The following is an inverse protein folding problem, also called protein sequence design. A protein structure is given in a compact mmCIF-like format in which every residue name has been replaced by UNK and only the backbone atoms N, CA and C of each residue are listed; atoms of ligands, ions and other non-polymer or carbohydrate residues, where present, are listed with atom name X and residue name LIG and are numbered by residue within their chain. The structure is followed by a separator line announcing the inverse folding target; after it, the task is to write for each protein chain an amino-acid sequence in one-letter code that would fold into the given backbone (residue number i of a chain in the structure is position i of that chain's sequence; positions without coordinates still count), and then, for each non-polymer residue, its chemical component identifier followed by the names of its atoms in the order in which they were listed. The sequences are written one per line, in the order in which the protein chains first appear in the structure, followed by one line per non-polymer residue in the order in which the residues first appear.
data_IF_723262438728
#
_entry.id   IF_723262438728
#
_cell.length_a   1.000
_cell.length_b   1.000
_cell.length_c   1.000
_cell.angle_alpha   90.00
_cell.angle_beta   90.00
_cell.angle_gamma   90.00
#
_symmetry.space_group_name_H-M   'P 1'
#
loop_
_entity.id
_entity.type
_entity.pdbx_description
1 polymer ?
2 non-polymer ?
#
# COMPACT_ATOMS: atom_id res chain seq x y z
N UNK A 2 3.68 -23.99 10.24
CA UNK A 2 2.80 -25.09 9.87
C UNK A 2 2.29 -24.92 8.45
N UNK A 3 3.15 -24.42 7.57
CA UNK A 3 2.86 -24.23 6.16
C UNK A 3 4.06 -24.72 5.36
N UNK A 4 3.81 -25.34 4.22
CA UNK A 4 4.88 -25.82 3.36
C UNK A 4 4.51 -25.65 1.89
N UNK A 5 5.53 -25.34 1.08
CA UNK A 5 5.35 -25.15 -0.36
C UNK A 5 4.95 -26.46 -1.02
N UNK A 6 4.11 -26.38 -2.05
CA UNK A 6 3.77 -27.51 -2.89
C UNK A 6 4.28 -27.35 -4.32
N UNK A 7 4.07 -26.20 -4.95
CA UNK A 7 4.50 -25.99 -6.32
C UNK A 7 4.93 -24.55 -6.52
N UNK A 8 5.86 -24.36 -7.45
CA UNK A 8 6.38 -23.04 -7.81
C UNK A 8 6.41 -22.94 -9.33
N UNK A 9 5.58 -22.07 -9.89
CA UNK A 9 5.44 -21.93 -11.33
C UNK A 9 5.64 -20.49 -11.75
N UNK A 10 6.12 -20.32 -12.98
CA UNK A 10 6.28 -19.01 -13.60
C UNK A 10 5.49 -19.00 -14.90
N UNK A 11 4.60 -18.01 -15.05
CA UNK A 11 3.54 -18.04 -16.04
C UNK A 11 3.82 -17.00 -17.12
N UNK A 12 3.87 -17.45 -18.37
CA UNK A 12 3.88 -16.60 -19.55
C UNK A 12 2.47 -16.22 -19.96
N UNK A 13 2.32 -15.13 -20.70
CA UNK A 13 1.05 -14.88 -21.38
C UNK A 13 0.84 -15.90 -22.50
N UNK A 14 -0.42 -16.06 -22.89
CA UNK A 14 -0.73 -16.97 -23.99
C UNK A 14 -0.39 -16.35 -25.35
N UNK A 15 -0.48 -15.03 -25.47
CA UNK A 15 -0.24 -14.33 -26.71
C UNK A 15 1.18 -13.79 -26.75
N UNK A 16 1.45 -12.92 -27.72
CA UNK A 16 2.81 -12.44 -27.96
C UNK A 16 3.20 -11.34 -26.99
N UNK A 17 2.36 -10.30 -26.86
CA UNK A 17 2.58 -9.16 -25.98
C UNK A 17 3.96 -8.54 -26.24
N UNK A 18 4.07 -7.59 -27.18
CA UNK A 18 5.38 -7.06 -27.56
C UNK A 18 6.07 -6.40 -26.38
N UNK A 19 7.24 -6.91 -26.03
CA UNK A 19 7.93 -6.50 -24.82
C UNK A 19 9.04 -5.49 -25.01
N UNK A 20 8.67 -4.26 -25.40
CA UNK A 20 9.62 -3.17 -25.43
C UNK A 20 9.67 -2.47 -24.08
N UNK A 21 10.88 -2.29 -23.55
CA UNK A 21 11.04 -1.67 -22.26
C UNK A 21 10.60 -0.21 -22.31
N UNK A 22 9.81 0.21 -21.33
CA UNK A 22 9.24 1.55 -21.32
C UNK A 22 9.63 2.25 -20.02
N UNK A 23 9.36 3.56 -20.00
CA UNK A 23 9.98 4.48 -19.05
C UNK A 23 9.22 4.55 -17.74
N UNK A 24 9.95 4.43 -16.63
CA UNK A 24 9.39 4.63 -15.30
C UNK A 24 9.38 6.10 -14.94
N UNK A 25 8.36 6.51 -14.19
CA UNK A 25 8.17 7.91 -13.85
C UNK A 25 9.19 8.36 -12.81
N UNK A 26 9.13 9.64 -12.47
CA UNK A 26 9.98 10.13 -11.39
C UNK A 26 9.45 9.71 -10.04
N UNK A 27 8.12 9.62 -9.90
CA UNK A 27 7.55 9.13 -8.66
C UNK A 27 7.80 7.64 -8.47
N UNK A 28 7.99 6.90 -9.56
CA UNK A 28 8.35 5.50 -9.43
C UNK A 28 9.71 5.34 -8.78
N UNK A 29 10.60 6.31 -8.99
CA UNK A 29 11.93 6.27 -8.39
C UNK A 29 11.95 6.82 -6.97
N UNK A 30 10.80 6.85 -6.30
CA UNK A 30 10.75 7.30 -4.92
C UNK A 30 10.53 6.09 -4.04
N UNK A 31 11.40 5.09 -4.19
CA UNK A 31 11.39 3.90 -3.36
C UNK A 31 12.77 3.26 -3.43
N UNK A 32 13.14 2.45 -2.45
CA UNK A 32 14.39 1.68 -2.57
C UNK A 32 14.32 0.70 -3.71
N UNK A 33 15.49 0.31 -4.21
CA UNK A 33 15.55 -0.63 -5.30
C UNK A 33 15.05 -2.02 -4.90
N UNK A 34 15.03 -2.32 -3.61
CA UNK A 34 14.60 -3.62 -3.10
C UNK A 34 13.47 -3.37 -2.11
N UNK A 35 12.24 -3.44 -2.59
CA UNK A 35 11.08 -3.33 -1.71
C UNK A 35 9.84 -3.89 -2.40
N UNK A 36 9.11 -4.75 -1.70
CA UNK A 36 7.81 -5.25 -2.14
C UNK A 36 6.75 -4.81 -1.15
N UNK A 37 5.67 -4.22 -1.65
CA UNK A 37 4.48 -3.97 -0.85
C UNK A 37 3.53 -5.15 -1.03
N UNK A 38 3.04 -5.69 0.07
CA UNK A 38 2.36 -6.98 0.01
C UNK A 38 1.19 -7.00 0.98
N UNK A 39 0.16 -7.73 0.56
CA UNK A 39 -1.06 -7.92 1.34
C UNK A 39 -1.57 -9.34 1.08
N UNK A 40 -2.68 -9.69 1.74
CA UNK A 40 -3.24 -11.07 1.59
C UNK A 40 -4.76 -11.00 1.39
N UNK A 41 -5.29 -11.88 0.53
CA UNK A 41 -6.76 -11.99 0.27
C UNK A 41 -7.22 -13.34 0.83
N UNK A 42 -8.30 -13.35 1.62
CA UNK A 42 -8.76 -14.59 2.23
C UNK A 42 -10.09 -14.99 1.59
N UNK A 43 -10.22 -16.27 1.27
CA UNK A 43 -11.45 -16.78 0.67
C UNK A 43 -11.88 -18.04 1.42
N UNK A 44 -13.14 -18.07 1.84
CA UNK A 44 -13.70 -19.23 2.51
C UNK A 44 -14.38 -20.14 1.50
N UNK A 45 -14.36 -21.45 1.81
CA UNK A 45 -14.90 -22.44 0.90
C UNK A 45 -16.42 -22.38 0.88
N UNK A 46 -17.00 -22.74 -0.26
CA UNK A 46 -18.44 -22.79 -0.45
C UNK A 46 -18.84 -24.20 -0.88
N UNK A 47 -20.13 -24.36 -1.19
CA UNK A 47 -20.65 -25.64 -1.63
C UNK A 47 -20.33 -26.02 -3.05
N UNK A 48 -19.57 -25.21 -3.76
CA UNK A 48 -19.23 -25.49 -5.14
C UNK A 48 -17.99 -26.39 -5.21
N UNK A 49 -18.01 -27.33 -6.14
CA UNK A 49 -16.83 -28.13 -6.41
C UNK A 49 -15.80 -27.31 -7.18
N UNK A 50 -14.54 -27.73 -7.08
CA UNK A 50 -13.42 -27.05 -7.73
C UNK A 50 -13.32 -25.59 -7.27
N UNK A 51 -13.07 -25.42 -5.97
CA UNK A 51 -12.87 -24.10 -5.39
C UNK A 51 -11.44 -23.67 -5.67
N UNK A 52 -11.27 -22.72 -6.60
CA UNK A 52 -9.97 -22.19 -7.00
C UNK A 52 -9.06 -23.32 -7.52
N UNK A 53 -9.44 -23.84 -8.69
CA UNK A 53 -8.62 -24.86 -9.32
C UNK A 53 -7.34 -24.23 -9.86
N UNK A 54 -6.23 -24.95 -9.73
CA UNK A 54 -4.94 -24.38 -10.09
C UNK A 54 -4.81 -24.19 -11.60
N UNK A 55 -5.30 -25.14 -12.39
CA UNK A 55 -5.18 -25.03 -13.83
C UNK A 55 -6.07 -23.94 -14.39
N UNK A 56 -7.30 -23.83 -13.89
CA UNK A 56 -8.15 -22.73 -14.30
C UNK A 56 -7.53 -21.38 -13.97
N UNK A 57 -6.90 -21.27 -12.80
CA UNK A 57 -6.26 -20.01 -12.44
C UNK A 57 -5.01 -19.74 -13.27
N UNK A 58 -4.29 -20.78 -13.69
CA UNK A 58 -3.12 -20.54 -14.54
C UNK A 58 -3.55 -20.07 -15.93
N UNK A 59 -4.53 -20.75 -16.52
CA UNK A 59 -5.00 -20.33 -17.84
C UNK A 59 -5.83 -19.05 -17.77
N UNK A 60 -6.25 -18.63 -16.59
CA UNK A 60 -6.80 -17.29 -16.44
C UNK A 60 -5.72 -16.25 -16.22
N UNK A 61 -4.60 -16.65 -15.61
CA UNK A 61 -3.48 -15.74 -15.42
C UNK A 61 -2.85 -15.39 -16.76
N UNK A 62 -2.79 -16.34 -17.68
CA UNK A 62 -2.28 -16.02 -19.01
C UNK A 62 -3.20 -15.03 -19.72
N UNK A 63 -4.51 -15.26 -19.64
CA UNK A 63 -5.47 -14.35 -20.25
C UNK A 63 -5.50 -13.00 -19.56
N UNK A 64 -5.02 -12.91 -18.34
CA UNK A 64 -4.86 -11.62 -17.69
C UNK A 64 -3.55 -10.96 -18.09
N UNK A 65 -2.49 -11.75 -18.28
CA UNK A 65 -1.19 -11.22 -18.65
C UNK A 65 -1.11 -10.78 -20.10
N UNK A 66 -2.07 -11.19 -20.93
CA UNK A 66 -2.10 -10.63 -22.29
C UNK A 66 -2.31 -9.14 -22.26
N UNK A 67 -2.89 -8.60 -21.19
CA UNK A 67 -2.97 -7.15 -21.01
C UNK A 67 -1.81 -6.63 -20.17
N UNK A 68 -1.68 -7.13 -18.94
CA UNK A 68 -0.70 -6.62 -17.97
C UNK A 68 0.62 -7.38 -18.11
N UNK A 69 1.26 -7.20 -19.26
CA UNK A 69 2.52 -7.88 -19.54
C UNK A 69 3.75 -7.37 -18.77
N UNK A 70 3.80 -6.12 -18.29
CA UNK A 70 4.99 -5.70 -17.53
C UNK A 70 5.12 -6.34 -16.15
N UNK A 71 4.20 -7.21 -15.73
CA UNK A 71 4.42 -7.92 -14.47
C UNK A 71 5.38 -9.09 -14.65
N UNK A 72 5.38 -9.73 -15.81
CA UNK A 72 6.29 -10.84 -16.04
C UNK A 72 7.73 -10.37 -16.13
N UNK A 73 7.97 -9.25 -16.78
CA UNK A 73 9.31 -8.72 -16.92
C UNK A 73 9.88 -8.17 -15.63
N UNK A 79 19.82 2.13 -19.23
CA UNK A 79 20.88 3.06 -18.92
C UNK A 79 21.08 3.26 -17.44
N UNK A 80 21.36 4.50 -17.04
CA UNK A 80 21.59 4.84 -15.64
C UNK A 80 20.29 4.95 -14.85
N UNK A 81 19.14 4.71 -15.47
CA UNK A 81 17.85 4.90 -14.84
C UNK A 81 17.09 3.59 -14.84
N UNK A 82 16.23 3.41 -13.85
CA UNK A 82 15.59 2.12 -13.61
C UNK A 82 14.50 1.84 -14.64
N UNK A 83 14.55 0.65 -15.23
CA UNK A 83 13.48 0.04 -15.99
C UNK A 83 13.82 -1.43 -16.18
N UNK A 84 12.81 -2.29 -16.13
CA UNK A 84 12.99 -3.72 -16.33
C UNK A 84 12.13 -4.12 -17.53
N UNK A 85 12.78 -4.67 -18.55
CA UNK A 85 12.12 -4.91 -19.83
C UNK A 85 11.07 -6.01 -19.71
N UNK A 86 9.97 -5.83 -20.43
CA UNK A 86 8.94 -6.85 -20.51
C UNK A 86 9.47 -8.05 -21.28
N UNK A 87 10.09 -8.99 -20.58
CA UNK A 87 10.70 -10.15 -21.22
C UNK A 87 9.76 -11.34 -21.32
N UNK A 88 8.61 -11.30 -20.62
CA UNK A 88 7.58 -12.34 -20.71
C UNK A 88 8.15 -13.72 -20.34
N UNK A 89 9.05 -13.74 -19.37
CA UNK A 89 9.73 -14.99 -19.03
C UNK A 89 9.06 -15.75 -17.89
N UNK A 90 8.26 -15.07 -17.07
CA UNK A 90 7.55 -15.77 -16.01
C UNK A 90 7.07 -14.90 -14.86
N UNK A 91 5.90 -15.24 -14.33
CA UNK A 91 5.31 -14.60 -13.17
C UNK A 91 5.19 -15.64 -12.06
N UNK A 92 5.89 -15.42 -10.96
CA UNK A 92 6.00 -16.45 -9.94
C UNK A 92 4.66 -16.69 -9.26
N UNK A 93 4.26 -17.95 -9.21
CA UNK A 93 2.98 -18.37 -8.61
C UNK A 93 3.25 -19.64 -7.81
N UNK A 94 3.35 -19.49 -6.49
CA UNK A 94 3.70 -20.59 -5.59
C UNK A 94 2.45 -21.01 -4.86
N UNK A 95 2.02 -22.26 -5.06
CA UNK A 95 0.90 -22.86 -4.34
C UNK A 95 1.45 -23.66 -3.16
N UNK A 96 0.84 -23.48 -2.00
CA UNK A 96 1.31 -24.07 -0.76
C UNK A 96 0.24 -25.00 -0.17
N UNK A 97 0.46 -25.42 1.07
CA UNK A 97 -0.46 -26.29 1.78
C UNK A 97 -0.30 -26.06 3.27
N UNK A 98 -1.41 -26.01 3.99
CA UNK A 98 -1.39 -25.76 5.43
C UNK A 98 -2.34 -26.70 6.14
N UNK A 99 -1.97 -27.10 7.35
CA UNK A 99 -2.84 -27.90 8.22
C UNK A 99 -3.66 -27.03 9.15
N UNK A 100 -4.27 -25.97 8.60
CA UNK A 100 -4.94 -24.98 9.43
C UNK A 100 -6.42 -24.85 9.19
N UNK A 101 -7.11 -24.21 10.14
CA UNK A 101 -8.52 -23.91 10.04
C UNK A 101 -8.68 -22.40 9.98
N UNK A 102 -9.31 -21.92 8.90
CA UNK A 102 -9.37 -20.48 8.67
C UNK A 102 -10.22 -19.77 9.72
N UNK A 103 -11.18 -20.48 10.33
CA UNK A 103 -12.00 -19.87 11.36
C UNK A 103 -11.25 -19.71 12.68
N UNK A 104 -10.10 -20.37 12.83
CA UNK A 104 -9.27 -20.15 14.01
C UNK A 104 -8.56 -18.80 13.95
N UNK A 105 -8.47 -18.19 12.76
CA UNK A 105 -7.86 -16.88 12.63
C UNK A 105 -8.71 -15.80 13.29
N UNK A 106 -10.03 -15.94 13.21
CA UNK A 106 -10.92 -15.07 13.95
C UNK A 106 -11.15 -13.72 13.31
N UNK A 107 -10.27 -12.77 13.59
CA UNK A 107 -10.41 -11.41 13.05
C UNK A 107 -9.19 -10.96 12.26
N UNK A 108 -8.20 -11.83 12.06
CA UNK A 108 -7.06 -11.60 11.17
C UNK A 108 -6.20 -10.43 11.66
N UNK A 109 -5.58 -10.65 12.80
CA UNK A 109 -4.50 -9.77 13.24
C UNK A 109 -3.22 -10.15 12.49
N UNK A 110 -2.62 -9.24 11.74
CA UNK A 110 -1.47 -9.59 10.90
C UNK A 110 -0.19 -9.78 11.70
N UNK A 111 -0.17 -10.81 12.56
CA UNK A 111 1.05 -11.07 13.29
C UNK A 111 2.05 -11.83 12.42
N UNK A 112 3.36 -11.56 12.61
CA UNK A 112 4.37 -11.92 11.60
C UNK A 112 4.72 -13.41 11.50
N UNK A 113 3.76 -14.22 11.06
CA UNK A 113 4.04 -15.58 10.62
C UNK A 113 3.96 -15.58 9.10
N UNK A 114 5.07 -15.19 8.47
CA UNK A 114 5.11 -14.77 7.06
C UNK A 114 5.06 -15.93 6.08
N UNK A 115 4.64 -17.14 6.48
CA UNK A 115 4.61 -18.22 5.50
C UNK A 115 3.48 -18.06 4.48
N UNK A 116 2.59 -17.09 4.68
CA UNK A 116 1.61 -16.75 3.66
C UNK A 116 2.22 -16.07 2.45
N UNK A 117 3.49 -15.65 2.53
CA UNK A 117 4.22 -15.03 1.43
C UNK A 117 5.61 -15.61 1.38
N UNK A 118 6.29 -15.49 0.25
CA UNK A 118 7.68 -15.97 0.18
C UNK A 118 8.69 -14.86 0.40
N UNK A 119 9.90 -15.21 0.79
CA UNK A 119 11.02 -14.28 0.80
C UNK A 119 11.72 -14.33 -0.55
N UNK A 120 12.01 -13.16 -1.11
CA UNK A 120 12.66 -13.06 -2.40
C UNK A 120 14.10 -12.63 -2.20
N UNK A 121 14.94 -12.98 -3.17
CA UNK A 121 16.37 -12.65 -3.13
C UNK A 121 16.75 -12.01 -4.45
N UNK A 122 17.05 -10.71 -4.41
CA UNK A 122 17.56 -9.99 -5.58
C UNK A 122 19.05 -9.70 -5.48
N UNK A 123 19.74 -10.38 -4.56
CA UNK A 123 21.20 -10.33 -4.55
C UNK A 123 21.78 -11.03 -5.77
N UNK A 124 21.07 -12.03 -6.28
CA UNK A 124 21.50 -12.71 -7.49
C UNK A 124 21.27 -11.86 -8.74
N UNK A 125 20.47 -10.81 -8.63
CA UNK A 125 20.18 -9.94 -9.77
C UNK A 125 18.89 -9.17 -9.59
N UNK A 126 18.94 -7.86 -9.84
CA UNK A 126 17.75 -7.04 -9.68
C UNK A 126 16.76 -7.22 -10.82
N UNK A 127 17.20 -7.78 -11.94
CA UNK A 127 16.30 -8.12 -13.04
C UNK A 127 16.28 -9.62 -13.29
N UNK A 128 16.82 -10.43 -12.39
CA UNK A 128 16.83 -11.87 -12.58
C UNK A 128 15.47 -12.49 -12.25
N UNK A 129 14.86 -12.06 -11.16
CA UNK A 129 13.57 -12.61 -10.76
C UNK A 129 12.44 -11.60 -11.01
N UNK A 130 11.21 -12.07 -11.26
CA UNK A 130 10.13 -11.14 -11.64
C UNK A 130 9.68 -10.21 -10.53
N UNK A 131 8.66 -9.41 -10.81
CA UNK A 131 8.31 -8.24 -10.02
C UNK A 131 7.14 -8.46 -9.08
N UNK A 132 6.41 -9.55 -9.20
CA UNK A 132 5.24 -9.79 -8.38
C UNK A 132 5.11 -11.27 -8.10
N UNK A 133 4.63 -11.61 -6.91
CA UNK A 133 4.43 -13.01 -6.53
C UNK A 133 3.07 -13.17 -5.88
N UNK A 134 2.37 -14.23 -6.28
CA UNK A 134 1.10 -14.63 -5.70
C UNK A 134 1.29 -15.92 -4.92
N UNK A 135 0.56 -16.05 -3.82
CA UNK A 135 0.59 -17.23 -2.96
C UNK A 135 -0.82 -17.79 -2.84
N UNK A 136 -1.00 -19.03 -3.28
CA UNK A 136 -2.27 -19.75 -3.16
C UNK A 136 -2.03 -20.84 -2.12
N UNK A 137 -2.32 -20.53 -0.85
CA UNK A 137 -2.12 -21.49 0.23
C UNK A 137 -3.47 -22.01 0.69
N UNK A 138 -3.63 -23.33 0.61
CA UNK A 138 -4.91 -23.99 0.88
C UNK A 138 -4.82 -24.73 2.20
N UNK A 139 -5.89 -24.65 2.99
CA UNK A 139 -5.90 -25.09 4.37
C UNK A 139 -6.63 -26.44 4.49
N UNK A 140 -6.88 -26.85 5.74
CA UNK A 140 -7.63 -28.07 6.02
C UNK A 140 -9.12 -27.87 5.81
N UNK A 141 -9.63 -26.66 6.12
CA UNK A 141 -11.06 -26.38 6.00
C UNK A 141 -11.52 -26.20 4.57
N UNK A 142 -10.60 -26.21 3.60
CA UNK A 142 -10.93 -25.86 2.25
C UNK A 142 -10.76 -24.40 1.91
N UNK A 143 -10.64 -23.53 2.91
CA UNK A 143 -10.36 -22.13 2.66
C UNK A 143 -8.99 -21.93 2.07
N UNK A 144 -8.75 -20.70 1.61
CA UNK A 144 -7.52 -20.38 0.90
C UNK A 144 -7.11 -18.95 1.21
N UNK A 145 -5.81 -18.72 1.20
CA UNK A 145 -5.25 -17.37 1.32
C UNK A 145 -4.43 -17.08 0.08
N UNK A 146 -4.64 -15.91 -0.51
CA UNK A 146 -3.94 -15.48 -1.72
C UNK A 146 -3.11 -14.26 -1.34
N UNK A 147 -1.81 -14.47 -1.17
CA UNK A 147 -0.91 -13.41 -0.79
C UNK A 147 -0.26 -12.73 -1.99
N UNK A 148 -0.50 -11.45 -2.15
CA UNK A 148 0.06 -10.67 -3.25
C UNK A 148 1.25 -9.87 -2.76
N UNK A 149 2.31 -9.82 -3.56
CA UNK A 149 3.47 -9.00 -3.28
C UNK A 149 3.94 -8.35 -4.56
N UNK A 150 3.91 -7.02 -4.60
CA UNK A 150 4.15 -6.24 -5.81
C UNK A 150 5.33 -5.30 -5.61
N UNK A 151 6.03 -5.01 -6.69
CA UNK A 151 7.17 -4.06 -6.62
C UNK A 151 6.60 -2.65 -6.69
N UNK A 152 6.92 -1.79 -5.73
CA UNK A 152 6.36 -0.40 -5.70
C UNK A 152 6.80 0.41 -6.91
N UNK A 153 8.01 0.17 -7.41
CA UNK A 153 8.43 0.97 -8.58
C UNK A 153 7.45 0.69 -9.72
N UNK A 154 6.98 -0.53 -9.85
CA UNK A 154 6.16 -0.82 -11.02
C UNK A 154 4.80 -0.15 -10.91
N UNK A 155 4.08 -0.41 -9.82
CA UNK A 155 2.70 0.05 -9.70
C UNK A 155 2.34 0.21 -8.24
N UNK A 156 1.38 1.09 -7.99
CA UNK A 156 0.88 1.32 -6.64
C UNK A 156 -0.26 0.35 -6.34
N UNK A 157 -0.94 0.56 -5.22
CA UNK A 157 -2.02 -0.33 -4.85
C UNK A 157 -3.22 -0.24 -5.77
N UNK A 158 -3.46 0.94 -6.34
CA UNK A 158 -4.60 1.11 -7.24
C UNK A 158 -4.40 0.29 -8.50
N UNK A 159 -3.20 0.35 -9.08
CA UNK A 159 -2.94 -0.35 -10.32
C UNK A 159 -2.92 -1.86 -10.11
N UNK A 160 -2.27 -2.33 -9.06
CA UNK A 160 -2.25 -3.76 -8.80
C UNK A 160 -3.63 -4.28 -8.41
N UNK A 161 -4.42 -3.45 -7.74
CA UNK A 161 -5.80 -3.82 -7.43
C UNK A 161 -6.63 -3.94 -8.69
N UNK A 162 -6.46 -3.01 -9.63
CA UNK A 162 -7.13 -3.12 -10.92
C UNK A 162 -6.67 -4.36 -11.67
N UNK A 163 -5.38 -4.70 -11.55
CA UNK A 163 -4.88 -5.91 -12.19
C UNK A 163 -5.52 -7.14 -11.61
N UNK A 164 -5.63 -7.21 -10.28
CA UNK A 164 -6.27 -8.36 -9.65
C UNK A 164 -7.76 -8.38 -9.94
N UNK A 165 -8.40 -7.24 -10.19
CA UNK A 165 -9.80 -7.26 -10.57
C UNK A 165 -9.98 -7.74 -12.00
N UNK A 166 -9.06 -7.38 -12.90
CA UNK A 166 -9.07 -7.96 -14.25
C UNK A 166 -8.82 -9.45 -14.19
N UNK A 167 -7.87 -9.86 -13.35
CA UNK A 167 -7.55 -11.26 -13.10
C UNK A 167 -8.71 -12.01 -12.45
N UNK A 168 -9.62 -11.29 -11.80
CA UNK A 168 -10.87 -11.86 -11.31
C UNK A 168 -11.89 -12.01 -12.42
N UNK A 169 -12.14 -10.93 -13.16
CA UNK A 169 -13.19 -10.95 -14.18
C UNK A 169 -12.84 -11.89 -15.32
N UNK A 170 -11.56 -12.13 -15.58
CA UNK A 170 -11.16 -13.05 -16.62
C UNK A 170 -11.09 -14.49 -16.15
N UNK A 171 -11.43 -14.76 -14.90
CA UNK A 171 -11.59 -16.12 -14.40
C UNK A 171 -13.05 -16.53 -14.25
N UNK A 172 -13.95 -15.56 -14.01
CA UNK A 172 -15.37 -15.82 -13.89
C UNK A 172 -16.09 -15.75 -15.22
N UNK A 173 -15.36 -15.77 -16.34
CA UNK A 173 -15.96 -15.71 -17.65
C UNK A 173 -16.54 -14.36 -18.04
N UNK A 174 -16.14 -13.33 -17.31
CA UNK A 174 -16.61 -11.97 -17.65
C UNK A 174 -15.53 -11.26 -18.47
N UNK A 175 -15.87 -10.15 -19.14
CA UNK A 175 -14.92 -9.37 -19.93
C UNK A 175 -14.09 -8.46 -19.02
N UNK A 176 -13.08 -7.79 -19.59
CA UNK A 176 -12.15 -6.92 -18.84
C UNK A 176 -12.93 -5.86 -18.07
N UNK A 177 -12.47 -5.49 -16.85
CA UNK A 177 -13.25 -4.65 -15.94
C UNK A 177 -13.65 -3.20 -16.23
N UNK A 178 -12.73 -2.36 -16.69
CA UNK A 178 -13.13 -0.95 -16.94
C UNK A 178 -12.37 -0.44 -18.14
N UNK A 179 -11.59 0.64 -17.93
CA UNK A 179 -10.72 1.15 -18.97
C UNK A 179 -9.56 0.16 -18.94
N UNK A 180 -9.13 -0.27 -20.13
CA UNK A 180 -7.98 -1.20 -20.30
C UNK A 180 -6.72 -0.46 -19.81
N UNK A 181 -5.73 -1.15 -19.21
CA UNK A 181 -4.55 -0.48 -18.66
C UNK A 181 -3.71 0.31 -19.69
N UNK A 182 -3.29 1.51 -19.28
CA UNK A 182 -2.46 2.43 -20.06
C UNK A 182 -1.05 2.36 -19.51
N UNK A 183 -0.08 2.10 -20.39
CA UNK A 183 1.27 1.78 -19.95
C UNK A 183 2.30 2.86 -20.22
N UNK A 184 1.94 3.95 -20.90
CA UNK A 184 2.87 5.05 -21.14
C UNK A 184 2.77 6.02 -19.98
N UNK A 185 3.86 6.15 -19.21
CA UNK A 185 3.90 7.05 -18.07
C UNK A 185 4.35 8.45 -18.44
N UNK A 186 4.23 8.83 -19.71
CA UNK A 186 4.67 10.16 -20.14
C UNK A 186 3.79 11.27 -19.58
N UNK A 187 2.61 10.95 -19.07
CA UNK A 187 1.77 11.96 -18.46
C UNK A 187 2.32 12.45 -17.13
N UNK A 188 3.17 11.66 -16.48
CA UNK A 188 3.86 12.08 -15.27
C UNK A 188 5.28 12.52 -15.55
N UNK A 189 5.54 13.02 -16.75
CA UNK A 189 6.85 13.55 -17.07
C UNK A 189 6.98 14.99 -16.59
N UNK A 190 8.22 15.39 -16.36
CA UNK A 190 8.48 16.76 -15.93
C UNK A 190 8.20 17.73 -17.07
N UNK A 191 8.14 19.02 -16.73
CA UNK A 191 7.95 20.05 -17.73
C UNK A 191 9.22 20.22 -18.56
N UNK A 192 9.16 21.13 -19.51
CA UNK A 192 10.32 21.54 -20.29
C UNK A 192 10.25 23.04 -20.52
N UNK A 193 11.06 23.84 -19.81
CA UNK A 193 12.06 23.41 -18.85
C UNK A 193 11.49 23.17 -17.45
N UNK A 194 12.21 22.43 -16.62
CA UNK A 194 11.76 22.21 -15.24
C UNK A 194 11.92 23.48 -14.41
N UNK A 195 10.80 23.99 -13.90
CA UNK A 195 10.79 25.17 -13.05
C UNK A 195 10.05 24.88 -11.76
N UNK A 196 10.77 24.51 -10.70
CA UNK A 196 10.13 24.42 -9.39
C UNK A 196 9.71 25.78 -8.89
N UNK A 197 8.58 25.81 -8.18
CA UNK A 197 8.05 27.06 -7.65
C UNK A 197 7.76 27.01 -6.16
N UNK A 198 7.96 25.87 -5.51
CA UNK A 198 7.68 25.71 -4.09
C UNK A 198 8.83 25.01 -3.39
N UNK A 199 8.90 25.21 -2.08
CA UNK A 199 9.84 24.48 -1.24
C UNK A 199 9.15 23.22 -0.73
N UNK A 200 9.67 22.06 -1.09
CA UNK A 200 9.01 20.79 -0.85
C UNK A 200 9.58 20.15 0.42
N UNK A 201 8.74 20.04 1.44
CA UNK A 201 9.11 19.34 2.66
C UNK A 201 8.90 17.85 2.57
N UNK A 202 8.32 17.35 1.48
CA UNK A 202 8.14 15.92 1.31
C UNK A 202 9.51 15.34 1.01
N UNK A 203 10.44 16.16 0.54
CA UNK A 203 11.78 15.74 0.23
C UNK A 203 12.92 15.99 1.27
N UNK A 204 12.72 17.00 2.11
CA UNK A 204 13.54 17.16 3.29
C UNK A 204 13.50 16.04 4.33
N UNK A 205 14.60 15.80 5.04
CA UNK A 205 14.67 14.61 5.87
C UNK A 205 13.72 14.70 7.04
N UNK A 206 13.27 13.56 7.58
CA UNK A 206 12.29 13.57 8.65
C UNK A 206 12.91 14.03 9.96
N UNK A 207 12.11 14.54 10.89
CA UNK A 207 12.63 15.07 12.16
C UNK A 207 12.94 13.98 13.18
N UNK A 208 14.05 13.31 12.99
CA UNK A 208 14.52 12.31 13.94
C UNK A 208 15.39 13.01 15.00
N UNK A 209 16.24 12.25 15.67
CA UNK A 209 17.22 12.77 16.64
C UNK A 209 16.53 13.40 17.84
N UNK A 210 15.63 12.63 18.46
CA UNK A 210 15.02 12.97 19.73
C UNK A 210 15.78 12.28 20.84
N UNK A 211 15.43 12.60 22.09
CA UNK A 211 15.99 11.86 23.20
C UNK A 211 15.72 10.36 23.02
N UNK A 212 16.71 9.50 23.16
CA UNK A 212 16.59 8.13 22.69
C UNK A 212 15.55 7.33 23.44
N UNK A 213 15.04 6.29 22.79
CA UNK A 213 13.93 5.51 23.32
C UNK A 213 14.47 4.35 24.16
N UNK A 214 13.87 4.11 25.33
CA UNK A 214 14.35 2.97 26.15
C UNK A 214 13.98 1.62 25.58
N UNK A 215 12.76 1.46 25.09
CA UNK A 215 12.31 0.21 24.52
C UNK A 215 12.20 0.30 23.00
N UNK A 216 12.42 -0.83 22.34
CA UNK A 216 12.39 -0.93 20.89
C UNK A 216 11.35 -1.92 20.38
N UNK A 217 10.98 -2.91 21.17
CA UNK A 217 9.96 -3.86 20.75
C UNK A 217 8.62 -3.15 20.59
N UNK A 218 7.81 -3.65 19.66
CA UNK A 218 6.59 -2.99 19.23
C UNK A 218 5.41 -3.95 19.38
N UNK A 219 4.22 -3.41 19.15
CA UNK A 219 2.98 -4.15 19.22
C UNK A 219 2.02 -3.62 18.17
N UNK A 220 1.29 -4.54 17.56
CA UNK A 220 0.27 -4.24 16.56
C UNK A 220 -1.11 -4.33 17.18
N UNK A 221 -1.98 -3.39 16.85
CA UNK A 221 -3.35 -3.42 17.34
C UNK A 221 -4.29 -2.89 16.26
N UNK A 222 -5.43 -3.57 16.11
CA UNK A 222 -6.42 -3.25 15.08
C UNK A 222 -7.74 -2.97 15.78
N UNK A 223 -8.25 -1.76 15.60
CA UNK A 223 -9.35 -1.25 16.39
C UNK A 223 -10.59 -1.00 15.55
N UNK A 224 -11.76 -1.17 16.17
CA UNK A 224 -13.04 -0.88 15.56
C UNK A 224 -13.58 0.42 16.12
N UNK A 225 -14.10 1.28 15.24
CA UNK A 225 -14.62 2.58 15.64
C UNK A 225 -15.98 2.82 14.97
N UNK A 226 -17.05 2.50 15.67
CA UNK A 226 -18.40 2.72 15.17
C UNK A 226 -18.96 4.09 15.55
N UNK A 227 -18.13 4.95 16.12
CA UNK A 227 -18.54 6.27 16.58
C UNK A 227 -18.02 7.38 15.68
N UNK A 228 -17.98 7.11 14.36
CA UNK A 228 -17.54 8.13 13.43
C UNK A 228 -18.51 9.30 13.38
N UNK A 229 -19.79 9.05 13.70
CA UNK A 229 -20.86 10.01 13.46
C UNK A 229 -20.89 11.09 14.55
N UNK A 230 -19.77 11.80 14.67
CA UNK A 230 -19.70 12.92 15.60
C UNK A 230 -18.59 13.86 15.18
N UNK A 231 -18.89 15.15 15.13
CA UNK A 231 -17.90 16.21 14.95
C UNK A 231 -18.08 17.21 16.08
N UNK A 232 -17.02 17.39 16.88
CA UNK A 232 -17.04 18.32 17.99
C UNK A 232 -16.29 19.57 17.57
N UNK A 233 -16.98 20.42 16.81
CA UNK A 233 -16.40 21.65 16.29
C UNK A 233 -15.99 22.59 17.43
N UNK A 250 -14.09 20.05 5.80
CA UNK A 250 -13.23 18.97 6.26
C UNK A 250 -13.77 17.61 5.81
N UNK A 251 -12.87 16.76 5.34
CA UNK A 251 -13.23 15.40 4.99
C UNK A 251 -13.36 14.54 6.25
N UNK A 252 -13.93 13.36 6.08
CA UNK A 252 -13.88 12.38 7.16
C UNK A 252 -12.44 11.95 7.41
N UNK A 253 -11.67 11.79 6.33
CA UNK A 253 -10.28 11.38 6.46
C UNK A 253 -9.44 12.41 7.20
N UNK A 254 -9.67 13.69 6.92
CA UNK A 254 -8.85 14.72 7.56
C UNK A 254 -9.12 14.79 9.06
N UNK A 255 -10.38 14.75 9.45
CA UNK A 255 -10.72 14.77 10.87
C UNK A 255 -10.19 13.53 11.57
N UNK A 256 -10.38 12.36 10.95
CA UNK A 256 -9.92 11.12 11.56
C UNK A 256 -8.41 11.07 11.67
N UNK A 257 -7.70 11.57 10.65
CA UNK A 257 -6.25 11.57 10.70
C UNK A 257 -5.73 12.56 11.73
N UNK A 258 -6.38 13.71 11.86
CA UNK A 258 -6.03 14.63 12.93
C UNK A 258 -6.20 14.01 14.30
N UNK A 259 -7.30 13.29 14.51
CA UNK A 259 -7.50 12.65 15.80
C UNK A 259 -6.46 11.58 16.06
N UNK A 260 -6.18 10.73 15.07
CA UNK A 260 -5.18 9.68 15.24
C UNK A 260 -3.81 10.28 15.53
N UNK A 261 -3.45 11.34 14.81
CA UNK A 261 -2.13 11.95 14.99
C UNK A 261 -2.01 12.61 16.35
N UNK A 262 -3.05 13.32 16.80
CA UNK A 262 -3.03 13.91 18.12
C UNK A 262 -2.98 12.83 19.20
N UNK A 263 -3.72 11.75 19.02
CA UNK A 263 -3.70 10.66 19.99
C UNK A 263 -2.31 10.05 20.09
N UNK A 264 -1.63 9.85 18.96
CA UNK A 264 -0.29 9.28 18.99
C UNK A 264 0.68 10.23 19.66
N UNK A 265 0.63 11.52 19.30
CA UNK A 265 1.57 12.48 19.87
C UNK A 265 1.35 12.68 21.37
N UNK A 266 0.12 12.51 21.85
CA UNK A 266 -0.11 12.56 23.29
C UNK A 266 0.34 11.26 23.95
N UNK A 267 0.10 10.13 23.29
CA UNK A 267 0.44 8.83 23.88
C UNK A 267 1.93 8.57 23.92
N UNK A 268 2.71 9.31 23.14
CA UNK A 268 4.16 9.10 23.15
C UNK A 268 4.86 9.87 24.24
N UNK A 269 4.31 10.99 24.68
CA UNK A 269 4.92 11.76 25.75
C UNK A 269 6.23 12.40 25.38
N UNK A 270 6.42 12.75 24.12
CA UNK A 270 7.66 13.37 23.69
C UNK A 270 7.75 14.80 24.22
N UNK A 271 8.96 15.33 24.39
CA UNK A 271 9.09 16.69 24.91
C UNK A 271 8.54 17.72 23.94
N UNK A 272 7.92 18.75 24.48
CA UNK A 272 7.46 19.85 23.65
C UNK A 272 8.64 20.54 23.00
N UNK A 273 8.50 20.86 21.72
CA UNK A 273 9.62 21.30 20.91
C UNK A 273 10.19 20.24 20.01
N UNK A 274 9.77 18.99 20.19
CA UNK A 274 10.16 17.91 19.30
C UNK A 274 9.25 17.92 18.07
N UNK A 275 9.86 18.02 16.89
CA UNK A 275 9.09 18.09 15.66
C UNK A 275 8.58 16.71 15.26
N UNK A 276 7.30 16.62 14.95
CA UNK A 276 6.68 15.43 14.39
C UNK A 276 6.13 15.78 13.02
N UNK A 277 6.04 14.75 12.17
CA UNK A 277 5.75 14.92 10.75
C UNK A 277 4.83 13.80 10.30
N UNK A 278 3.64 14.17 9.82
CA UNK A 278 2.66 13.21 9.35
C UNK A 278 2.79 13.03 7.84
N UNK A 279 2.91 11.78 7.40
CA UNK A 279 3.06 11.47 5.99
C UNK A 279 1.79 10.79 5.48
N UNK A 280 1.21 11.34 4.42
CA UNK A 280 -0.06 10.88 3.89
C UNK A 280 0.11 10.58 2.41
N UNK A 281 -0.11 9.35 1.96
CA UNK A 281 -0.18 9.09 0.52
C UNK A 281 -1.40 9.73 -0.08
N UNK A 282 -1.25 10.25 -1.30
CA UNK A 282 -2.32 10.95 -1.99
C UNK A 282 -2.29 10.55 -3.46
N UNK A 283 -3.40 10.02 -3.96
CA UNK A 283 -3.48 9.56 -5.34
C UNK A 283 -3.65 10.77 -6.26
N UNK A 284 -2.64 11.03 -7.08
CA UNK A 284 -2.63 12.17 -7.95
C UNK A 284 -3.30 11.99 -9.29
N UNK A 285 -4.09 10.93 -9.47
CA UNK A 285 -4.77 10.73 -10.73
C UNK A 285 -5.92 11.72 -10.93
N UNK A 286 -6.58 12.11 -9.84
CA UNK A 286 -7.74 12.98 -9.94
C UNK A 286 -7.41 14.45 -10.00
N UNK A 287 -6.53 14.91 -9.11
CA UNK A 287 -6.19 16.32 -9.07
C UNK A 287 -5.42 16.74 -10.32
N UNK A 288 -4.54 15.88 -10.81
CA UNK A 288 -3.91 16.08 -12.11
C UNK A 288 -4.84 15.58 -13.21
N UNK A 289 -4.38 15.63 -14.44
CA UNK A 289 -5.09 15.06 -15.57
C UNK A 289 -4.32 13.84 -16.03
N UNK A 290 -4.59 12.71 -15.39
CA UNK A 290 -3.97 11.44 -15.77
C UNK A 290 -4.91 10.64 -16.65
N UNK A 291 -4.40 9.91 -17.64
CA UNK A 291 -5.28 9.14 -18.50
C UNK A 291 -5.87 7.95 -17.73
N UNK A 292 -7.07 7.51 -18.09
CA UNK A 292 -7.65 6.37 -17.40
C UNK A 292 -6.87 5.11 -17.64
N UNK A 293 -6.93 4.20 -16.68
CA UNK A 293 -6.11 3.00 -16.74
C UNK A 293 -4.64 3.25 -16.58
N UNK A 294 -4.26 4.36 -15.95
CA UNK A 294 -2.86 4.69 -15.79
C UNK A 294 -2.19 3.67 -14.88
N UNK A 295 -1.14 3.04 -15.36
CA UNK A 295 -0.51 1.91 -14.68
C UNK A 295 0.86 2.35 -14.16
N UNK A 296 0.95 2.59 -12.86
CA UNK A 296 2.18 3.01 -12.24
C UNK A 296 1.90 3.75 -10.96
N UNK A 297 2.94 4.32 -10.38
CA UNK A 297 2.81 5.09 -9.15
C UNK A 297 2.39 6.51 -9.48
N UNK A 298 1.21 6.90 -9.00
CA UNK A 298 0.76 8.28 -9.05
C UNK A 298 0.52 8.81 -7.64
N UNK A 299 1.31 8.35 -6.69
CA UNK A 299 1.12 8.65 -5.28
C UNK A 299 2.10 9.74 -4.87
N UNK A 300 1.57 10.87 -4.43
CA UNK A 300 2.37 11.95 -3.90
C UNK A 300 2.42 11.87 -2.37
N UNK A 301 2.80 12.96 -1.71
CA UNK A 301 2.90 12.99 -0.27
C UNK A 301 2.34 14.29 0.28
N UNK A 302 1.68 14.22 1.43
CA UNK A 302 1.19 15.38 2.16
C UNK A 302 1.85 15.38 3.54
N UNK A 303 2.72 16.35 3.78
CA UNK A 303 3.56 16.37 4.97
C UNK A 303 3.33 17.65 5.76
N UNK A 304 2.37 17.65 6.69
CA UNK A 304 2.28 18.75 7.65
C UNK A 304 3.14 18.50 8.88
N UNK A 305 3.97 19.46 9.24
CA UNK A 305 4.89 19.32 10.37
C UNK A 305 4.42 20.19 11.51
N UNK A 306 4.67 19.73 12.74
CA UNK A 306 4.34 20.50 13.92
C UNK A 306 5.09 19.94 15.10
N UNK A 307 5.31 20.78 16.11
CA UNK A 307 5.93 20.29 17.34
C UNK A 307 4.93 19.46 18.12
N UNK A 308 5.44 18.47 18.86
CA UNK A 308 4.55 17.60 19.63
C UNK A 308 3.80 18.38 20.70
N UNK A 309 4.39 19.46 21.20
CA UNK A 309 3.70 20.29 22.18
C UNK A 309 2.45 20.92 21.62
N UNK A 310 2.57 21.65 20.50
CA UNK A 310 1.42 22.32 19.92
C UNK A 310 0.40 21.34 19.37
N UNK A 311 0.78 20.08 19.20
CA UNK A 311 -0.22 19.04 18.95
C UNK A 311 -0.94 18.67 20.24
N UNK A 312 -0.19 18.48 21.32
CA UNK A 312 -0.79 18.03 22.57
C UNK A 312 -1.35 19.17 23.41
N UNK A 313 -0.92 20.41 23.17
CA UNK A 313 -1.38 21.53 23.97
C UNK A 313 -2.46 22.37 23.30
N UNK A 314 -2.90 21.99 22.11
CA UNK A 314 -3.95 22.70 21.39
C UNK A 314 -5.14 21.76 21.17
N UNK A 315 -6.20 22.30 20.59
CA UNK A 315 -7.41 21.54 20.34
C UNK A 315 -7.22 20.60 19.16
N UNK A 316 -8.22 19.75 18.94
CA UNK A 316 -8.25 18.94 17.73
C UNK A 316 -8.45 19.79 16.49
N UNK A 317 -9.04 20.98 16.65
CA UNK A 317 -9.18 21.90 15.53
C UNK A 317 -7.83 22.26 14.92
N UNK A 318 -6.82 22.45 15.77
CA UNK A 318 -5.48 22.78 15.30
C UNK A 318 -4.92 21.67 14.41
N UNK A 319 -4.97 20.43 14.90
CA UNK A 319 -4.40 19.31 14.16
C UNK A 319 -5.18 19.05 12.88
N UNK A 320 -6.51 19.16 12.93
CA UNK A 320 -7.31 18.89 11.75
C UNK A 320 -7.10 19.98 10.70
N UNK A 321 -6.96 21.23 11.13
CA UNK A 321 -6.63 22.28 10.17
C UNK A 321 -5.24 22.08 9.60
N UNK A 322 -4.30 21.58 10.39
CA UNK A 322 -2.95 21.34 9.88
C UNK A 322 -2.97 20.25 8.83
N UNK A 323 -3.67 19.15 9.09
CA UNK A 323 -3.72 18.08 8.09
C UNK A 323 -4.52 18.51 6.88
N UNK A 324 -5.54 19.34 7.06
CA UNK A 324 -6.31 19.82 5.92
C UNK A 324 -5.50 20.75 5.04
N UNK A 325 -4.64 21.57 5.65
CA UNK A 325 -3.74 22.41 4.87
C UNK A 325 -2.64 21.57 4.21
N UNK A 326 -2.25 20.48 4.84
CA UNK A 326 -1.26 19.60 4.22
C UNK A 326 -1.83 18.89 3.01
N UNK A 327 -3.10 18.52 3.04
CA UNK A 327 -3.69 17.87 1.87
C UNK A 327 -4.10 18.89 0.83
N UNK A 328 -4.65 20.03 1.24
CA UNK A 328 -5.14 21.02 0.29
C UNK A 328 -4.04 21.78 -0.42
N UNK A 329 -2.78 21.63 0.02
CA UNK A 329 -1.68 22.24 -0.72
C UNK A 329 -1.45 21.54 -2.05
N UNK A 330 -1.81 20.27 -2.14
CA UNK A 330 -1.51 19.47 -3.32
C UNK A 330 -2.42 19.82 -4.49
N UNK A 331 -2.27 21.03 -5.02
CA UNK A 331 -2.96 21.39 -6.25
C UNK A 331 -2.04 21.08 -7.44
N UNK A 332 -2.56 21.33 -8.65
CA UNK A 332 -1.84 20.95 -9.87
C UNK A 332 -0.46 21.57 -9.94
N UNK A 333 -0.37 22.87 -9.63
CA UNK A 333 0.92 23.56 -9.65
C UNK A 333 1.91 22.90 -8.71
N UNK A 334 1.48 22.58 -7.49
CA UNK A 334 2.39 22.00 -6.51
C UNK A 334 2.86 20.61 -6.92
N UNK A 335 1.97 19.82 -7.49
CA UNK A 335 2.35 18.47 -7.91
C UNK A 335 3.33 18.51 -9.07
N UNK A 336 3.05 19.35 -10.07
CA UNK A 336 3.99 19.43 -11.19
C UNK A 336 5.31 20.07 -10.75
N UNK A 337 5.29 20.96 -9.77
CA UNK A 337 6.52 21.52 -9.26
C UNK A 337 7.33 20.48 -8.50
N UNK A 338 6.64 19.58 -7.80
CA UNK A 338 7.33 18.47 -7.14
C UNK A 338 8.00 17.56 -8.17
N UNK A 339 7.31 17.28 -9.26
CA UNK A 339 7.90 16.46 -10.32
C UNK A 339 9.11 17.14 -10.92
N UNK A 340 9.03 18.45 -11.15
CA UNK A 340 10.17 19.17 -11.70
C UNK A 340 11.33 19.21 -10.71
N UNK A 341 11.03 19.34 -9.43
CA UNK A 341 12.07 19.31 -8.41
C UNK A 341 12.78 17.97 -8.39
N UNK A 342 12.02 16.88 -8.53
CA UNK A 342 12.66 15.58 -8.71
C UNK A 342 13.50 15.54 -9.98
N UNK A 343 13.05 16.22 -11.03
CA UNK A 343 13.82 16.25 -12.26
C UNK A 343 15.16 16.95 -12.08
N UNK A 344 15.22 17.97 -11.23
CA UNK A 344 16.47 18.68 -11.02
C UNK A 344 17.51 17.88 -10.25
N UNK A 345 17.12 16.77 -9.62
CA UNK A 345 18.01 16.10 -8.69
C UNK A 345 19.02 15.21 -9.41
N UNK A 346 20.11 14.91 -8.71
CA UNK A 346 21.13 13.99 -9.19
C UNK A 346 20.54 12.59 -9.33
N UNK A 347 20.23 11.97 -8.20
CA UNK A 347 19.48 10.72 -8.18
C UNK A 347 18.25 10.92 -7.31
N UNK A 348 17.20 10.15 -7.57
CA UNK A 348 15.92 10.35 -6.93
C UNK A 348 15.71 9.32 -5.83
N UNK A 349 16.25 8.12 -6.01
CA UNK A 349 16.12 7.09 -4.99
C UNK A 349 16.88 7.42 -3.72
N UNK A 350 17.76 8.42 -3.75
CA UNK A 350 18.37 8.92 -2.53
C UNK A 350 17.45 9.82 -1.74
N UNK A 351 16.36 10.29 -2.33
CA UNK A 351 15.36 11.09 -1.63
C UNK A 351 14.25 10.25 -1.03
N UNK A 352 14.18 8.97 -1.38
CA UNK A 352 13.11 8.10 -0.91
C UNK A 352 13.37 7.72 0.54
N UNK A 353 12.62 8.30 1.46
CA UNK A 353 12.72 7.92 2.85
C UNK A 353 11.86 6.69 3.13
N UNK A 354 12.24 5.95 4.15
CA UNK A 354 11.51 4.75 4.53
C UNK A 354 12.32 3.88 5.46
N UNK A 355 11.63 3.11 6.30
CA UNK A 355 12.21 2.17 7.25
C UNK A 355 12.98 2.83 8.39
N UNK A 356 13.24 4.12 8.28
CA UNK A 356 13.68 4.92 9.41
C UNK A 356 12.84 6.17 9.52
N UNK A 357 12.23 6.60 8.42
CA UNK A 357 11.25 7.66 8.51
C UNK A 357 9.98 7.16 9.17
N UNK A 358 9.74 5.85 9.12
CA UNK A 358 8.54 5.27 9.73
C UNK A 358 8.53 5.47 11.23
N UNK A 359 9.70 5.49 11.87
CA UNK A 359 9.80 5.45 13.32
C UNK A 359 9.30 6.75 13.95
N UNK A 360 8.96 6.65 15.23
CA UNK A 360 8.65 7.81 16.05
C UNK A 360 9.73 8.87 15.87
N UNK A 361 9.39 10.18 15.90
CA UNK A 361 8.09 10.80 16.15
C UNK A 361 7.19 10.92 14.94
N UNK A 362 7.52 10.25 13.86
CA UNK A 362 6.79 10.38 12.62
C UNK A 362 5.68 9.34 12.55
N UNK A 363 4.80 9.51 11.55
CA UNK A 363 3.61 8.70 11.45
C UNK A 363 3.10 8.68 10.01
N UNK A 364 2.60 7.52 9.59
CA UNK A 364 1.88 7.38 8.33
C UNK A 364 0.41 7.09 8.63
N UNK A 365 -0.46 7.56 7.74
CA UNK A 365 -1.87 7.20 7.78
C UNK A 365 -2.38 7.08 6.36
N UNK A 366 -2.98 5.93 6.04
CA UNK A 366 -3.53 5.67 4.72
C UNK A 366 -5.02 5.46 4.83
N UNK A 367 -5.67 5.10 3.73
CA UNK A 367 -7.12 4.90 3.75
C UNK A 367 -7.49 3.96 2.60
N UNK A 368 -7.75 2.70 2.93
CA UNK A 368 -8.28 1.73 1.98
C UNK A 368 -9.79 1.66 2.02
N UNK A 369 -10.45 2.62 2.66
CA UNK A 369 -11.92 2.61 2.72
C UNK A 369 -12.51 2.93 1.36
N UNK A 370 -11.92 3.88 0.64
CA UNK A 370 -12.41 4.26 -0.68
C UNK A 370 -12.00 3.27 -1.76
N UNK A 371 -10.98 2.45 -1.51
CA UNK A 371 -10.46 1.57 -2.54
C UNK A 371 -11.32 0.31 -2.66
N UNK A 372 -11.46 -0.22 -3.87
CA UNK A 372 -12.23 -1.47 -4.11
C UNK A 372 -11.42 -2.72 -3.81
N UNK A 373 -11.13 -2.93 -2.52
CA UNK A 373 -10.29 -4.05 -2.11
C UNK A 373 -11.05 -5.35 -1.93
N UNK A 374 -12.37 -5.32 -1.99
CA UNK A 374 -13.19 -6.52 -1.87
C UNK A 374 -13.89 -6.90 -3.16
N UNK A 375 -13.88 -6.02 -4.16
CA UNK A 375 -14.55 -6.30 -5.43
C UNK A 375 -13.97 -7.46 -6.22
N UNK A 376 -12.67 -7.82 -6.11
CA UNK A 376 -12.21 -9.05 -6.77
C UNK A 376 -12.99 -10.30 -6.39
N UNK A 377 -13.77 -10.80 -7.34
CA UNK A 377 -14.50 -12.07 -7.22
C UNK A 377 -14.08 -12.95 -8.37
N UNK A 378 -13.39 -14.05 -8.08
CA UNK A 378 -12.85 -14.91 -9.11
C UNK A 378 -13.90 -15.80 -9.75
N UNK A 379 -15.14 -15.74 -9.27
CA UNK A 379 -16.17 -16.69 -9.65
C UNK A 379 -16.56 -17.64 -8.55
N UNK A 380 -15.97 -17.49 -7.37
CA UNK A 380 -16.26 -18.35 -6.23
C UNK A 380 -16.78 -17.58 -5.03
N UNK A 381 -16.95 -16.27 -5.14
CA UNK A 381 -17.44 -15.45 -4.05
C UNK A 381 -16.49 -14.32 -3.71
N UNK A 382 -17.01 -13.40 -2.90
CA UNK A 382 -16.24 -12.26 -2.44
C UNK A 382 -15.29 -12.68 -1.32
N UNK A 383 -14.39 -11.76 -0.96
CA UNK A 383 -13.39 -12.05 0.05
C UNK A 383 -13.96 -11.86 1.45
N UNK A 384 -13.69 -12.83 2.32
CA UNK A 384 -14.09 -12.68 3.72
C UNK A 384 -13.30 -11.57 4.39
N UNK A 385 -12.02 -11.45 4.05
CA UNK A 385 -11.17 -10.40 4.59
C UNK A 385 -9.92 -10.29 3.74
N UNK A 386 -9.59 -9.08 3.31
CA UNK A 386 -8.28 -8.79 2.76
C UNK A 386 -7.60 -7.79 3.67
N UNK A 387 -6.27 -7.83 3.71
CA UNK A 387 -5.55 -6.94 4.59
C UNK A 387 -4.05 -6.95 4.42
N UNK A 388 -3.39 -5.94 4.95
CA UNK A 388 -1.94 -5.86 4.86
C UNK A 388 -1.26 -6.88 5.75
N UNK A 389 -0.06 -7.29 5.34
CA UNK A 389 0.73 -8.24 6.12
C UNK A 389 2.21 -7.91 5.94
N UNK A 390 2.98 -8.23 6.98
CA UNK A 390 4.44 -8.26 6.92
C UNK A 390 5.03 -6.95 6.41
N UNK A 391 5.06 -5.95 7.28
CA UNK A 391 5.56 -4.63 6.96
C UNK A 391 6.62 -4.22 7.98
N UNK A 392 7.49 -3.27 7.61
CA UNK A 392 8.18 -2.50 8.64
C UNK A 392 7.15 -1.83 9.51
N UNK A 393 6.97 -2.35 10.73
CA UNK A 393 5.68 -2.24 11.40
C UNK A 393 5.44 -0.86 12.00
N UNK A 394 6.35 -0.39 12.85
CA UNK A 394 6.04 0.75 13.71
C UNK A 394 5.89 2.03 12.90
N UNK A 395 4.93 2.85 13.29
CA UNK A 395 4.74 4.18 12.75
C UNK A 395 3.70 4.30 11.66
N UNK A 396 3.13 3.20 11.20
CA UNK A 396 2.21 3.21 10.07
C UNK A 396 0.81 2.85 10.56
N UNK A 397 -0.10 3.81 10.49
CA UNK A 397 -1.52 3.59 10.77
C UNK A 397 -2.27 3.42 9.47
N UNK A 398 -3.16 2.44 9.43
CA UNK A 398 -3.97 2.14 8.26
C UNK A 398 -5.44 2.31 8.61
N UNK A 399 -6.24 2.64 7.60
CA UNK A 399 -7.70 2.72 7.73
C UNK A 399 -8.32 1.70 6.79
N UNK A 400 -9.15 0.82 7.33
CA UNK A 400 -9.69 -0.29 6.58
C UNK A 400 -11.21 -0.34 6.69
N UNK A 401 -11.89 -0.92 5.71
CA UNK A 401 -13.32 -1.17 5.84
C UNK A 401 -13.61 -2.51 6.48
N UNK A 402 -14.73 -2.57 7.21
CA UNK A 402 -15.13 -3.78 7.90
C UNK A 402 -15.93 -4.67 6.97
N UNK A 403 -15.50 -5.90 6.71
CA UNK A 403 -16.31 -6.80 5.86
C UNK A 403 -17.61 -7.24 6.51
N UNK A 404 -17.82 -6.96 7.79
CA UNK A 404 -19.14 -7.14 8.40
C UNK A 404 -20.12 -6.09 7.90
N UNK A 405 -19.62 -5.05 7.23
CA UNK A 405 -20.40 -3.93 6.70
C UNK A 405 -21.50 -3.49 7.66
N UNK A 406 -21.10 -3.20 8.90
CA UNK A 406 -21.95 -2.54 9.88
C UNK A 406 -21.85 -1.03 9.80
N UNK A 407 -21.27 -0.50 8.73
CA UNK A 407 -20.93 0.90 8.70
C UNK A 407 -19.80 1.28 9.60
N UNK A 408 -18.99 0.31 10.03
CA UNK A 408 -17.89 0.54 10.94
C UNK A 408 -16.58 0.64 10.17
N UNK A 409 -15.50 0.96 10.89
CA UNK A 409 -14.22 1.28 10.29
C UNK A 409 -13.10 0.74 11.17
N UNK A 410 -12.04 0.24 10.54
CA UNK A 410 -10.90 -0.33 11.23
C UNK A 410 -9.73 0.64 11.20
N UNK A 411 -9.02 0.74 12.32
CA UNK A 411 -7.77 1.50 12.42
C UNK A 411 -6.69 0.50 12.84
N UNK A 412 -5.80 0.15 11.91
CA UNK A 412 -4.76 -0.83 12.14
C UNK A 412 -3.45 -0.09 12.36
N UNK A 413 -3.01 0.00 13.61
CA UNK A 413 -1.82 0.78 13.94
C UNK A 413 -0.80 -0.16 14.58
N UNK A 414 0.47 0.23 14.47
CA UNK A 414 1.57 -0.44 15.15
C UNK A 414 2.36 0.61 15.90
N UNK A 415 2.66 0.34 17.16
CA UNK A 415 3.31 1.34 18.01
C UNK A 415 4.08 0.60 19.09
N UNK A 416 4.99 1.31 19.74
CA UNK A 416 5.79 0.68 20.79
C UNK A 416 4.79 0.29 21.87
N UNK A 417 5.11 -0.79 22.60
CA UNK A 417 4.17 -1.36 23.61
C UNK A 417 3.85 -0.31 24.69
N UNK A 418 4.86 0.45 25.12
CA UNK A 418 4.69 1.44 26.21
C UNK A 418 3.59 2.40 25.73
N UNK A 419 3.41 2.56 24.41
CA UNK A 419 2.44 3.58 23.91
C UNK A 419 1.08 3.01 23.44
N UNK A 420 0.99 1.71 23.20
CA UNK A 420 -0.26 1.15 22.72
C UNK A 420 -1.35 1.23 23.79
N UNK A 421 -0.99 1.04 25.06
CA UNK A 421 -1.96 1.17 26.13
C UNK A 421 -2.38 2.63 26.32
N UNK A 422 -1.45 3.55 26.11
CA UNK A 422 -1.79 4.98 26.16
C UNK A 422 -2.69 5.36 25.00
N UNK A 423 -2.58 4.66 23.87
CA UNK A 423 -3.32 4.98 22.66
C UNK A 423 -4.83 4.80 22.81
N UNK A 424 -5.29 4.25 23.93
CA UNK A 424 -6.71 4.00 24.13
C UNK A 424 -7.54 5.28 24.30
N UNK A 425 -6.92 6.46 24.28
CA UNK A 425 -7.67 7.71 24.27
C UNK A 425 -8.20 8.07 22.90
N UNK A 426 -7.95 7.24 21.88
CA UNK A 426 -8.61 7.41 20.59
C UNK A 426 -10.12 7.37 20.73
N UNK A 427 -10.61 6.53 21.64
CA UNK A 427 -12.03 6.43 21.93
C UNK A 427 -12.55 7.59 22.77
N UNK A 428 -11.68 8.43 23.29
CA UNK A 428 -12.08 9.51 24.20
C UNK A 428 -12.20 10.80 23.39
N UNK A 429 -13.42 11.09 22.95
CA UNK A 429 -13.69 12.33 22.23
C UNK A 429 -14.17 13.42 23.17
X LIG B 1 -3.88 -3.64 -3.09
X LIG B 1 0.89 1.75 -0.11
X LIG B 1 2.60 3.59 -0.66
X LIG B 1 3.09 5.88 -1.21
X LIG B 1 3.83 4.95 0.87
X LIG B 1 3.26 3.73 0.54
X LIG B 1 1.55 0.79 0.93
X LIG B 1 -1.42 0.81 1.01
X LIG B 1 -1.11 0.50 -0.18
X LIG B 1 -1.58 -0.84 -0.71
X LIG B 1 -1.21 -1.28 -1.93
X LIG B 1 -1.88 -2.51 -2.44
X LIG B 1 -1.14 -3.64 -2.72
X LIG B 1 -1.77 -4.79 -3.19
X LIG B 1 -3.14 -4.79 -3.38
X LIG B 1 -3.80 -5.94 -3.85
X LIG B 1 -3.24 -2.52 -2.62
X LIG B 1 -0.07 1.13 -0.83
X LIG B 1 1.99 2.31 -1.02
X LIG B 1 2.51 4.67 -1.54
X LIG B 1 3.75 6.02 0.01
X LIG B 1 4.32 7.21 0.35
X LIG B 1 1.56 -0.46 0.73
X LIG B 1 2.06 1.24 1.95
#
# INVERSE_FOLDING_TARGET
MKIEVKDSTMIKPSAETPGGSLWLSNLDLLSPANYHTLSVHFYSHDGSDNFFDAAGLKESLSRALVEFYPYAGRLKLNGNRLEIDCNNEGLLLVEAECDGALDELGDFAPRPELNLIPKVDYSRGISTYPLMVFQLTRFKCGGVALGVANEHHLSDGVAALHFINTWAHLSRGAPAPTPLPHFDRSSLSARNPPQPQFSHAEYQPPPTLENPLPHTDIAHSRFKLTRDQLNSLKSKFKTAPADGGAGKSYSTFEVLAGHIWRSVCIARGLPEGQETKLHIPFDGRGRLQLPPGFFGNAIFFATPIATCGEIESNSLNYAVRRVSDGVSRLDEDYLRSSIDFLELQEDISKLAQGAHSFRCPNLWVISWVWLPIYEPDFGWGKAVYMGPWAAPFEGKSYLLPNPEKDGSLFVSITLHKQHMERFEKLFYEI
JUV C10 C13 C15 C17 C20 C21 C22 O01 C02 C03 C04 C05 C06 C07 C08 O09 C11 O12 C14 C16 C18 O19 O23 O24
#
